data_IF_073488071799
#
_entry.id   IF_073488071799
#
_cell.length_a   1.000
_cell.length_b   1.000
_cell.length_c   1.000
_cell.angle_alpha   90.00
_cell.angle_beta   90.00
_cell.angle_gamma   90.00
#
_symmetry.space_group_name_H-M   'P 1'
#
loop_
_entity.id
_entity.type
_entity.pdbx_description
1 polymer ?
#
# COMPACT_ATOMS: atom_id res chain seq x y z
N UNK A 1 16.14 20.21 11.55
CA UNK A 1 16.04 19.96 10.26
C UNK A 1 16.38 18.94 10.52
N UNK A 2 16.28 17.57 10.48
CA UNK A 2 16.61 15.89 10.59
C UNK A 2 16.82 15.97 9.05
N UNK A 3 17.98 15.58 8.49
CA UNK A 3 18.71 15.52 6.95
C UNK A 3 18.32 14.58 6.60
N UNK A 4 17.12 13.76 6.98
CA UNK A 4 17.20 11.79 7.23
C UNK A 4 15.76 11.67 6.54
N UNK A 5 14.69 12.74 6.52
CA UNK A 5 13.41 12.19 5.59
C UNK A 5 13.61 11.77 4.43
N UNK A 6 12.97 10.33 4.44
CA UNK A 6 12.86 9.80 2.93
C UNK A 6 12.31 10.21 1.93
N UNK A 7 10.93 11.03 2.83
CA UNK A 7 9.63 11.60 1.86
C UNK A 7 9.36 12.99 2.03
N UNK A 8 9.81 13.67 1.32
CA UNK A 8 10.00 15.15 1.17
C UNK A 8 8.41 15.69 0.35
N UNK A 9 8.01 16.61 1.05
CA UNK A 9 6.99 17.41 0.51
C UNK A 9 5.59 16.98 0.80
N UNK A 10 5.21 16.46 1.90
CA UNK A 10 4.64 16.14 3.09
C UNK A 10 3.59 16.72 3.01
N UNK A 11 3.58 17.84 3.35
CA UNK A 11 2.10 18.82 3.43
C UNK A 11 2.23 19.15 2.46
N UNK A 12 2.54 19.52 1.34
CA UNK A 12 1.79 19.66 0.18
C UNK A 12 1.33 18.79 -0.48
N UNK A 13 0.75 17.46 0.08
CA UNK A 13 1.09 16.43 -0.95
C UNK A 13 -0.50 15.91 -0.29
N UNK A 14 -0.71 16.76 1.34
CA UNK A 14 -2.14 16.66 1.64
C UNK A 14 -3.29 17.15 0.93
N UNK A 15 -4.00 16.36 0.80
CA UNK A 15 -5.09 16.93 -0.11
C UNK A 15 -6.27 17.47 1.13
N UNK A 16 -6.81 18.63 0.24
CA UNK A 16 -7.52 19.67 0.78
C UNK A 16 -8.84 19.68 0.58
N UNK A 17 -9.45 18.65 -0.43
CA UNK A 17 -10.60 18.06 -1.11
C UNK A 17 -10.49 16.92 -1.46
N UNK A 18 -11.73 16.31 -1.25
CA UNK A 18 -12.03 14.70 -1.62
C UNK A 18 -11.59 15.43 -3.41
N UNK A 19 -11.31 13.98 -4.07
CA UNK A 19 -10.97 14.13 -5.46
C UNK A 19 -12.51 13.80 -5.90
N UNK A 20 -12.72 14.56 -7.21
CA UNK A 20 -14.20 14.47 -7.06
C UNK A 20 -14.83 13.85 -8.80
N UNK A 21 -13.48 13.51 -9.52
CA UNK A 21 -13.96 12.82 -10.99
C UNK A 21 -12.28 11.93 -11.14
N UNK A 22 -12.81 10.63 -11.34
CA UNK A 22 -11.66 9.56 -11.62
C UNK A 22 -12.40 8.43 -12.41
N UNK A 23 -11.91 7.87 -13.06
CA UNK A 23 -12.25 7.01 -14.30
C UNK A 23 -11.60 5.20 -13.76
N UNK A 24 -10.40 5.26 -12.62
CA UNK A 24 -9.78 4.57 -12.31
C UNK A 24 -9.08 4.33 -10.85
N UNK A 25 -9.24 3.33 -10.55
CA UNK A 25 -9.11 2.63 -8.99
C UNK A 25 -7.93 1.67 -9.02
N UNK A 26 -7.21 2.15 -7.86
CA UNK A 26 -5.84 0.51 -7.90
C UNK A 26 -5.72 0.82 -6.30
N UNK A 27 -5.64 -0.49 -6.30
CA UNK A 27 -5.27 -0.74 -4.53
C UNK A 27 -4.10 -1.49 -4.17
N UNK A 28 -3.98 -1.41 -2.91
CA UNK A 28 -2.34 -1.84 -2.78
C UNK A 28 -2.92 -2.28 -1.20
N UNK A 29 -2.86 -3.52 -0.72
CA UNK A 29 -2.86 -4.38 0.63
C UNK A 29 -1.52 -4.93 1.15
N UNK A 30 -1.36 -4.31 2.48
CA UNK A 30 -0.56 -4.81 3.33
C UNK A 30 -1.13 -5.53 4.36
N UNK A 31 -1.08 -7.05 4.68
CA UNK A 31 -1.82 -8.13 5.24
C UNK A 31 -1.07 -8.20 6.55
N UNK A 32 -1.13 -7.32 7.75
CA UNK A 32 -0.93 -8.13 9.07
C UNK A 32 -1.37 -8.91 9.78
N UNK A 33 -0.34 -9.77 10.11
CA UNK A 33 -0.59 -11.04 11.03
C UNK A 33 -0.26 -11.11 12.14
N UNK A 34 -1.39 -11.24 13.37
CA UNK A 34 -1.39 -11.39 14.75
C UNK A 34 -0.77 -10.06 15.09
N UNK A 35 0.17 -9.53 15.13
CA UNK A 35 0.63 -8.46 16.06
C UNK A 35 0.92 -7.14 14.76
N UNK A 36 0.97 -7.09 13.77
CA UNK A 36 0.39 -5.98 13.01
C UNK A 36 -0.59 -5.32 12.62
N UNK A 37 -1.06 -4.61 11.82
CA UNK A 37 -2.02 -3.68 11.28
C UNK A 37 -1.79 -4.06 9.93
N UNK A 38 -3.59 -4.50 9.81
CA UNK A 38 -3.78 -4.79 7.80
C UNK A 38 -4.03 -2.68 7.22
N UNK A 39 -3.42 -2.88 6.25
CA UNK A 39 -3.93 -1.91 5.56
C UNK A 39 -4.54 -1.65 4.43
N UNK A 40 -5.28 -0.83 4.09
CA UNK A 40 -5.70 -1.30 2.51
C UNK A 40 -6.15 0.23 2.05
N UNK A 41 -5.13 0.41 0.86
CA UNK A 41 -5.22 1.37 0.51
C UNK A 41 -5.78 1.71 -1.48
N UNK A 42 -7.06 2.53 -1.58
CA UNK A 42 -6.85 2.56 -3.23
C UNK A 42 -6.82 3.98 -3.26
N UNK A 43 -6.18 4.60 -4.31
CA UNK A 43 -5.93 5.56 -5.31
C UNK A 43 -6.32 5.81 -6.90
N UNK A 44 -6.62 7.07 -7.33
CA UNK A 44 -7.25 6.87 -8.88
C UNK A 44 -5.80 7.09 -9.67
N UNK A 45 -6.36 7.08 -10.50
CA UNK A 45 -5.10 7.36 -11.64
C UNK A 45 -4.16 8.73 -11.81
N UNK A 46 -4.67 9.71 -11.01
CA UNK A 46 -3.53 10.74 -10.76
C UNK A 46 -2.80 10.74 -9.47
N UNK A 47 -2.65 9.17 -8.72
CA UNK A 47 -2.21 9.24 -7.77
C UNK A 47 -2.66 9.76 -5.97
N UNK A 48 -3.90 10.11 -6.46
CA UNK A 48 -4.50 10.54 -5.30
C UNK A 48 -5.17 9.82 -4.39
N UNK A 49 -5.41 9.00 -3.21
CA UNK A 49 -5.68 8.21 -2.31
C UNK A 49 -6.78 8.94 -2.24
N UNK A 50 -8.05 7.81 -2.02
CA UNK A 50 -9.59 7.92 -2.27
C UNK A 50 -9.86 7.32 -0.90
N UNK A 51 -9.15 6.25 -0.49
CA UNK A 51 -9.73 5.39 0.68
C UNK A 51 -8.64 5.02 1.04
N UNK A 52 -8.67 4.91 2.77
CA UNK A 52 -8.02 3.72 3.25
C UNK A 52 -8.21 2.89 4.35
N UNK A 53 -8.29 1.67 4.55
CA UNK A 53 -9.09 0.91 5.91
C UNK A 53 -7.91 0.60 6.70
N UNK A 54 -7.37 0.63 7.87
CA UNK A 54 -6.75 0.04 8.73
C UNK A 54 -7.06 -0.73 9.66
N UNK A 55 -6.93 -1.83 10.26
CA UNK A 55 -7.67 -2.42 11.01
C UNK A 55 -6.34 -3.92 11.89
N UNK A 56 -6.39 -4.13 12.82
CA UNK A 56 -5.65 -4.89 13.80
C UNK A 56 -6.40 -6.22 14.24
N UNK A 57 -6.32 -7.26 13.56
CA UNK A 57 -6.72 -8.83 13.70
C UNK A 57 -6.82 -8.86 15.38
N UNK A 58 -6.45 -9.17 16.24
CA UNK A 58 -6.65 -9.00 17.57
C UNK A 58 -7.44 -8.01 18.48
N UNK A 59 -6.76 -6.24 18.14
CA UNK A 59 -7.39 -4.92 19.26
C UNK A 59 -9.07 -5.33 17.99
N UNK A 60 -9.11 -5.34 16.97
CA UNK A 60 -10.62 -5.00 16.62
C UNK A 60 -11.36 -6.58 16.81
N UNK A 61 -10.56 -7.48 17.42
CA UNK A 61 -11.39 -8.85 17.74
C UNK A 61 -12.17 -9.31 16.59
N UNK A 62 -11.99 -9.38 15.36
CA UNK A 62 -11.74 -9.92 14.21
C UNK A 62 -11.77 -11.47 14.44
N UNK A 63 -12.56 -12.31 14.03
CA UNK A 63 -12.68 -13.72 13.74
C UNK A 63 -11.98 -13.95 12.58
N UNK A 64 -11.78 -15.09 11.95
CA UNK A 64 -11.20 -15.07 10.64
C UNK A 64 -12.37 -14.89 9.30
N UNK A 65 -12.81 -15.15 9.42
CA UNK A 65 -14.53 -14.86 8.48
C UNK A 65 -14.28 -13.36 8.57
N UNK A 66 -14.93 -12.55 9.40
CA UNK A 66 -14.82 -10.78 9.60
C UNK A 66 -13.45 -10.54 8.85
N UNK A 67 -12.43 -10.72 9.23
CA UNK A 67 -11.06 -10.45 8.83
C UNK A 67 -11.43 -10.49 7.29
N UNK A 68 -11.58 -12.03 6.55
CA UNK A 68 -11.37 -12.44 4.77
C UNK A 68 -12.59 -11.46 4.60
N UNK A 69 -13.80 -10.95 4.99
CA UNK A 69 -14.76 -10.65 4.35
C UNK A 69 -14.58 -8.69 4.26
N UNK A 70 -13.90 -8.32 5.74
CA UNK A 70 -13.43 -6.51 5.60
C UNK A 70 -12.54 -6.42 4.67
N UNK A 71 -11.81 -7.67 3.89
CA UNK A 71 -11.00 -7.44 2.89
C UNK A 71 -11.74 -7.37 1.54
N UNK A 72 -12.67 -8.53 1.61
CA UNK A 72 -13.56 -8.21 0.29
C UNK A 72 -14.15 -7.04 0.28
N UNK A 73 -14.74 -6.56 1.32
CA UNK A 73 -16.08 -5.36 1.60
C UNK A 73 -14.76 -3.96 0.78
N UNK A 74 -14.09 -3.95 1.29
CA UNK A 74 -12.80 -2.96 0.84
C UNK A 74 -12.62 -3.04 -0.76
N UNK A 75 -12.62 -4.01 -1.72
CA UNK A 75 -12.29 -4.59 -2.81
C UNK A 75 -13.63 -3.90 -3.42
N UNK A 76 -14.77 -4.74 -3.58
CA UNK A 76 -15.72 -4.81 -3.59
C UNK A 76 -16.74 -3.04 -3.89
N UNK A 77 -16.23 -2.65 -2.32
CA UNK A 77 -16.62 -1.15 -2.80
C UNK A 77 -16.05 -0.35 -3.82
N UNK A 78 -15.15 -0.90 -4.25
CA UNK A 78 -14.50 0.10 -5.45
C UNK A 78 -14.05 -0.85 -6.86
N UNK A 79 -14.96 -2.03 -6.80
CA UNK A 79 -15.17 -2.81 -8.17
C UNK A 79 -15.56 -2.16 -9.36
N UNK A 80 -16.29 -1.27 -9.20
CA UNK A 80 -16.83 -0.71 -10.55
C UNK A 80 -15.47 -0.06 -11.78
N UNK A 81 -15.19 0.42 -11.14
CA UNK A 81 -13.48 1.34 -11.57
C UNK A 81 -12.50 0.36 -10.95
N UNK A 82 -12.11 -0.25 -10.44
CA UNK A 82 -11.11 -0.98 -10.23
C UNK A 82 -10.20 -1.57 -11.63
N UNK A 83 -9.10 -1.50 -11.49
CA UNK A 83 -8.65 -1.82 -12.82
C UNK A 83 -7.23 -3.13 -12.24
N UNK A 84 -6.53 -2.89 -10.64
CA UNK A 84 -5.88 -4.42 -10.06
C UNK A 84 -5.90 -3.62 -8.99
N UNK A 85 -5.85 -5.00 -8.24
CA UNK A 85 -5.19 -4.65 -6.71
C UNK A 85 -4.29 -5.85 -6.32
N UNK A 86 -3.31 -4.91 -6.18
CA UNK A 86 -1.66 -5.93 -5.11
C UNK A 86 -2.42 -6.84 -3.90
N UNK A 87 -1.83 -7.82 -3.69
CA UNK A 87 -2.39 -8.26 -2.12
C UNK A 87 -0.92 -8.40 -1.96
N UNK A 88 -0.43 -8.43 -0.56
CA UNK A 88 1.02 -8.62 -0.39
C UNK A 88 0.33 -9.84 0.44
N UNK A 89 1.07 -11.15 -0.54
CA UNK A 89 1.47 -12.35 -0.11
C UNK A 89 1.95 -13.27 0.75
N UNK A 90 3.11 -12.14 1.61
CA UNK A 90 4.01 -13.00 2.19
C UNK A 90 3.08 -13.46 3.36
N UNK A 91 4.20 -14.47 3.50
CA UNK A 91 3.45 -15.16 4.78
C UNK A 91 1.83 -15.54 4.38
N UNK A 92 1.05 -15.37 3.70
CA UNK A 92 -0.84 -15.48 3.21
C UNK A 92 -1.27 -15.52 2.37
N UNK A 93 -0.19 -16.44 1.77
CA UNK A 93 -0.77 -17.24 0.79
C UNK A 93 -2.20 -18.31 0.69
N UNK A 94 -2.35 -18.97 1.65
CA UNK A 94 -3.32 -19.09 1.76
C UNK A 94 -4.33 -18.47 2.23
N UNK A 95 -4.30 -17.36 2.81
CA UNK A 95 -5.34 -16.46 2.94
C UNK A 95 -5.40 -15.87 1.45
N UNK A 96 -4.90 -15.69 0.61
CA UNK A 96 -5.25 -15.08 -0.52
C UNK A 96 -5.78 -15.91 -1.57
N UNK A 97 -5.74 -17.40 -1.41
CA UNK A 97 -5.99 -18.24 -2.25
C UNK A 97 -7.45 -18.84 -1.56
N UNK A 98 -7.63 -18.60 -0.62
CA UNK A 98 -9.16 -18.46 0.42
C UNK A 98 -10.30 -17.36 -0.21
N UNK A 99 -9.55 -16.15 -0.37
CA UNK A 99 -10.00 -14.84 -0.76
C UNK A 99 -10.63 -14.80 -2.66
N UNK A 100 -9.46 -15.62 -3.21
CA UNK A 100 -9.75 -15.59 -4.69
C UNK A 100 -10.26 -16.42 -5.34
N UNK A 101 -10.81 -17.67 -4.24
CA UNK A 101 -11.74 -18.29 -4.58
C UNK A 101 -13.15 -17.73 -4.85
N UNK A 102 -13.57 -16.74 -4.74
CA UNK A 102 -14.50 -16.16 -4.96
C UNK A 102 -14.20 -15.32 -6.31
N UNK A 103 -15.40 -15.95 -7.48
CA UNK A 103 -14.42 -15.46 -8.74
C UNK A 103 -15.13 -13.56 -9.01
N UNK A 104 -15.25 -13.10 -8.08
CA UNK A 104 -15.36 -11.12 -7.75
C UNK A 104 -14.28 -10.69 -7.90
N UNK A 105 -13.22 -11.80 -7.13
CA UNK A 105 -11.91 -11.42 -6.63
C UNK A 105 -10.81 -11.60 -8.22
N UNK A 106 -11.41 -11.29 -8.95
CA UNK A 106 -10.24 -11.61 -10.06
C UNK A 106 -9.27 -10.27 -10.52
N UNK A 107 -9.63 -9.61 -9.90
CA UNK A 107 -8.43 -8.03 -10.37
C UNK A 107 -7.43 -8.12 -9.34
N UNK A 108 -7.66 -9.28 -8.29
CA UNK A 108 -6.55 -9.42 -6.71
C UNK A 108 -5.48 -9.87 -7.52
N UNK A 109 -4.60 -9.81 -7.72
CA UNK A 109 -3.03 -10.02 -8.20
C UNK A 109 -2.29 -10.18 -7.08
N UNK A 110 -1.43 -11.30 -6.64
CA UNK A 110 -0.30 -11.84 -5.74
C UNK A 110 1.19 -10.91 -5.76
N UNK A 111 1.13 -10.00 -5.11
CA UNK A 111 2.54 -9.17 -5.23
C UNK A 111 3.46 -9.75 -3.83
N UNK A 112 4.72 -9.85 -4.13
CA UNK A 112 6.00 -10.59 -3.25
C UNK A 112 6.88 -9.40 -3.24
N UNK A 113 6.50 -8.73 -1.54
CA UNK A 113 7.32 -8.12 -1.27
C UNK A 113 8.80 -8.95 -0.58
N UNK A 114 10.06 -8.44 -1.30
CA UNK A 114 11.09 -9.09 -1.06
C UNK A 114 12.58 -8.01 -1.13
N UNK A 115 13.39 -8.52 -0.76
CA UNK A 115 14.65 -7.55 -0.51
C UNK A 115 15.23 -6.87 -1.85
N UNK A 116 14.62 -7.51 -3.26
CA UNK A 116 14.77 -6.34 -4.33
C UNK A 116 13.43 -5.52 -4.91
N UNK A 117 12.13 -6.18 -4.78
CA UNK A 117 10.76 -5.24 -5.00
C UNK A 117 10.49 -4.38 -3.92
N UNK A 118 10.96 -4.29 -2.75
CA UNK A 118 10.98 -3.30 -1.36
C UNK A 118 11.57 -1.94 -1.87
N UNK A 119 12.79 -2.21 -1.58
CA UNK A 119 13.60 -0.87 -2.42
C UNK A 119 12.83 -0.39 -3.73
N UNK A 120 12.67 -1.04 -4.84
CA UNK A 120 11.82 -0.58 -6.04
C UNK A 120 10.76 0.13 -5.65
N UNK A 121 9.62 -0.42 -5.00
CA UNK A 121 8.36 0.25 -4.66
C UNK A 121 8.35 1.13 -3.44
N UNK A 122 9.68 1.35 -3.02
CA UNK A 122 9.87 3.02 -1.98
C UNK A 122 10.20 3.84 -2.57
N UNK A 123 11.47 3.18 -3.79
CA UNK A 123 11.64 4.61 -4.17
C UNK A 123 10.97 5.61 -5.59
N UNK A 124 10.22 4.75 -6.17
CA UNK A 124 8.67 4.73 -6.67
C UNK A 124 7.86 6.09 -6.02
N UNK A 125 7.77 5.42 -4.88
CA UNK A 125 6.72 6.50 -3.52
C UNK A 125 7.33 7.62 -3.60
N UNK A 126 9.00 7.68 -3.22
CA UNK A 126 9.81 8.52 -3.08
C UNK A 126 9.47 9.68 -4.17
N UNK A 127 9.73 9.17 -5.08
CA UNK A 127 10.07 10.14 -6.74
C UNK A 127 8.60 10.61 -6.98
N UNK A 128 7.07 9.75 -6.35
CA UNK A 128 6.10 10.70 -6.51
C UNK A 128 5.87 11.59 -5.46
N UNK A 129 6.75 11.52 -4.09
CA UNK A 129 6.20 12.63 -3.23
C UNK A 129 7.78 13.83 -3.91
N UNK A 130 8.32 13.51 -4.45
CA UNK A 130 9.13 14.57 -4.59
C UNK A 130 9.00 15.56 -6.00
N UNK A 131 7.75 14.64 -6.61
CA UNK A 131 7.74 15.33 -7.89
C UNK A 131 6.21 16.11 -7.44
N UNK A 132 5.56 16.28 -6.43
CA UNK A 132 4.53 17.11 -5.92
C UNK A 132 3.15 15.96 -7.08
N UNK A 133 3.45 14.74 -7.17
CA UNK A 133 2.13 14.13 -8.08
C UNK A 133 1.37 13.39 -7.07
N UNK A 134 1.47 12.75 -5.71
CA UNK A 134 0.56 11.73 -5.02
C UNK A 134 -0.02 12.70 -4.21
N UNK A 135 -1.06 12.49 -3.98
CA UNK A 135 -1.80 13.30 -2.82
C UNK A 135 -3.18 12.21 -1.93
N UNK A 136 -2.53 12.48 -0.62
CA UNK A 136 -2.89 11.99 0.28
C UNK A 136 -3.60 12.22 1.63
N UNK A 137 -4.69 11.39 1.85
CA UNK A 137 -5.10 12.16 3.05
C UNK A 137 -4.62 12.45 4.48
N UNK A 138 -5.05 13.85 5.25
CA UNK A 138 -4.88 14.40 6.54
C UNK A 138 -4.86 13.43 7.54
N UNK A 139 -4.43 11.95 7.70
CA UNK A 139 -4.64 10.98 8.97
C UNK A 139 -3.08 10.70 9.03
N UNK A 140 -3.49 11.06 10.31
CA UNK A 140 -2.36 11.51 11.29
C UNK A 140 -1.42 9.81 11.37
N UNK A 141 -1.77 8.77 11.14
CA UNK A 141 -1.13 7.62 11.33
C UNK A 141 -0.15 7.58 10.42
N UNK A 142 -0.91 8.09 9.39
CA UNK A 142 0.03 7.77 7.83
C UNK A 142 1.07 9.35 8.03
N UNK A 143 0.64 10.00 8.14
CA UNK A 143 1.46 11.26 8.08
C UNK A 143 3.03 11.54 8.79
N UNK A 144 2.70 10.25 10.44
CA UNK A 144 4.04 9.92 11.16
C UNK A 144 4.61 8.88 10.72
N UNK A 145 3.89 8.06 10.05
CA UNK A 145 4.79 6.70 9.51
C UNK A 145 6.14 7.08 8.26
N UNK A 146 4.92 8.23 7.71
CA UNK A 146 5.98 8.94 6.31
C UNK A 146 6.97 9.42 7.01
N UNK A 147 7.00 10.68 8.03
CA UNK A 147 8.08 11.20 8.65
C UNK A 147 9.50 10.18 9.18
N UNK A 148 8.88 9.24 10.40
CA UNK A 148 9.27 7.94 10.85
C UNK A 148 10.39 6.87 10.28
N UNK A 149 9.72 6.72 8.69
CA UNK A 149 10.39 6.07 7.60
C UNK A 149 12.03 6.28 7.48
N UNK A 150 12.82 5.49 7.81
CA UNK A 150 14.21 5.56 7.26
C UNK A 150 14.77 4.32 6.50
N UNK A 151 15.99 5.06 5.51
CA UNK A 151 16.69 4.12 5.16
C UNK A 151 18.04 3.69 5.93
N UNK A 152 17.88 2.10 6.02
CA UNK A 152 19.46 2.05 6.82
C UNK A 152 20.16 0.90 5.76
N UNK A 153 21.87 1.19 6.07
CA UNK A 153 22.69 0.58 4.93
C UNK A 153 22.98 -1.04 5.61
N UNK A 154 22.47 -1.66 5.47
CA UNK A 154 23.14 -3.06 5.88
C UNK A 154 24.63 -3.24 6.09
N UNK A 155 25.61 -3.20 6.88
CA UNK A 155 26.56 -3.17 7.18
C UNK A 155 27.31 -4.65 6.50
N UNK A 156 26.92 -5.62 6.25
CA UNK A 156 27.23 -6.63 5.85
C UNK A 156 27.07 -7.03 4.01
N UNK A 157 26.35 -6.41 3.59
CA UNK A 157 25.69 -6.34 2.60
C UNK A 157 26.15 -5.14 1.28
N UNK A 158 26.00 -4.03 2.31
CA UNK A 158 25.97 -2.51 1.61
C UNK A 158 24.32 -2.04 1.15
N UNK A 159 23.47 -3.24 1.26
CA UNK A 159 22.23 -3.29 0.53
C UNK A 159 21.13 -2.15 1.54
N UNK A 160 20.63 -1.46 0.85
CA UNK A 160 19.34 -0.21 1.39
C UNK A 160 18.89 -1.56 1.74
N UNK A 161 18.17 -1.33 3.42
CA UNK A 161 17.24 -1.40 4.20
C UNK A 161 16.10 -0.68 4.00
N UNK A 162 14.51 -0.75 3.89
CA UNK A 162 13.57 0.04 4.62
C UNK A 162 13.04 -0.41 5.37
N UNK A 163 12.51 0.80 6.47
CA UNK A 163 11.68 0.33 7.82
C UNK A 163 11.54 1.71 8.34
N UNK A 164 10.61 1.44 9.13
CA UNK A 164 10.33 2.56 10.14
C UNK A 164 11.20 2.14 11.22
N UNK A 165 11.83 3.01 12.22
CA UNK A 165 12.19 3.46 13.57
C UNK A 165 11.91 2.12 14.74
N UNK A 166 13.04 1.76 14.92
CA UNK A 166 12.54 0.07 15.90
C UNK A 166 11.44 0.58 16.86
N UNK A 167 10.15 -0.13 16.94
CA UNK A 167 9.55 0.00 17.54
C UNK A 167 8.16 0.49 16.91
N UNK A 168 8.11 1.05 15.87
CA UNK A 168 7.24 1.73 15.05
C UNK A 168 6.67 1.04 14.07
N UNK A 169 5.49 1.19 13.66
CA UNK A 169 4.78 0.57 12.71
C UNK A 169 5.52 1.43 11.20
N UNK A 170 4.87 0.64 9.80
CA UNK A 170 5.51 1.07 8.74
C UNK A 170 4.41 0.54 7.86
N UNK A 171 3.23 0.01 8.14
CA UNK A 171 2.15 -0.96 7.38
C UNK A 171 1.33 0.03 6.53
N UNK A 172 1.10 1.30 6.88
CA UNK A 172 0.43 2.35 6.38
C UNK A 172 1.03 2.82 4.87
N UNK A 173 2.42 3.06 4.85
CA UNK A 173 3.51 3.53 4.11
C UNK A 173 3.98 2.24 2.97
N UNK A 174 3.34 1.23 3.68
CA UNK A 174 3.86 -0.53 3.09
C UNK A 174 2.78 -0.44 1.87
N UNK A 175 1.55 -0.34 2.39
CA UNK A 175 0.12 -0.42 1.68
C UNK A 175 -0.01 0.59 0.44
N UNK A 176 0.63 1.95 0.94
CA UNK A 176 0.63 3.21 0.26
C UNK A 176 1.56 2.90 -1.28
N UNK A 177 3.04 2.25 -0.39
CA UNK A 177 3.72 2.12 -1.74
C UNK A 177 3.75 0.97 -2.70
N UNK A 178 2.85 -0.28 -2.10
CA UNK A 178 2.59 -1.39 -3.36
C UNK A 178 1.02 -0.57 -4.04
N UNK A 179 0.22 0.57 -3.45
CA UNK A 179 -1.09 0.81 -4.37
C UNK A 179 -0.03 1.57 -5.15
N UNK A 180 0.75 2.46 -4.82
CA UNK A 180 1.02 3.14 -5.86
C UNK A 180 2.23 2.86 -7.06
N UNK A 181 2.85 1.41 -7.10
CA UNK A 181 3.29 0.62 -7.61
C UNK A 181 2.53 0.21 -8.24
N UNK A 182 1.27 -0.36 -7.74
CA UNK A 182 0.52 -1.01 -8.46
C UNK A 182 -0.18 -0.08 -9.88
N UNK A 183 -0.56 1.00 -9.73
CA UNK A 183 -0.76 2.00 -10.40
C UNK A 183 -0.02 2.40 -11.80
N UNK A 184 1.68 2.47 -11.35
CA UNK A 184 1.91 3.34 -11.95
C UNK A 184 1.96 1.47 -13.12
N UNK A 185 2.49 0.40 -12.64
CA UNK A 185 2.59 -0.69 -13.75
C UNK A 185 1.16 -0.77 -14.56
N UNK A 186 0.51 -0.84 -14.16
CA UNK A 186 -1.12 -1.04 -14.92
C UNK A 186 -1.34 0.20 -15.97
N UNK A 187 -0.65 1.38 -15.46
CA UNK A 187 -1.09 3.09 -16.13
C UNK A 187 0.62 2.89 -17.54
N UNK A 188 1.74 2.39 -17.07
CA UNK A 188 2.60 2.16 -17.78
C UNK A 188 2.75 0.76 -18.96
N UNK A 189 1.12 0.08 -19.51
CA UNK A 189 1.10 -0.77 -20.28
C UNK A 189 1.88 -2.04 -20.01
N UNK A 190 2.87 -2.39 -18.79
CA UNK A 190 3.50 -3.08 -18.21
C UNK A 190 2.52 -4.61 -17.58
N UNK A 191 1.09 -5.04 -18.33
CA UNK A 191 1.18 -6.35 -17.97
C UNK A 191 1.23 -7.11 -19.05
N UNK A 192 2.70 -7.48 -19.09
CA UNK A 192 2.90 -8.78 -19.83
C UNK A 192 2.23 -10.24 -19.66
N UNK A 193 1.16 -10.35 -19.37
CA UNK A 193 0.22 -11.61 -19.53
C UNK A 193 1.24 -12.93 -19.95
N UNK A 194 2.50 -13.58 -19.10
CA UNK A 194 2.98 -14.23 -19.68
C UNK A 194 1.89 -15.33 -19.49
N UNK A 195 1.14 -16.16 -20.65
CA UNK A 195 0.78 -17.44 -20.62
C UNK A 195 1.85 -18.40 -20.05
#
# INVERSE_FOLDING_TARGET
>A
VSSDALFSNIEESLLKHQPSEYERIYIGMDIGVAQDYSVLTAMNERYEVIDIDRFHYKEDRLDTESFKQRIKDFYLKHDEKLAACYFEVNNNDLLFDEITDDDKMYKMIPFHTTSASKPEIIKNLIKLFEDKVIKIPDYNELVKELYDFKSKRNPITGNLQFSNTEGKHDDMVMSLAICAYCAKEEQDGGVTYFL
#
